data_IF_819516463249
#
_entry.id   IF_819516463249
#
_cell.length_a   1.000
_cell.length_b   1.000
_cell.length_c   1.000
_cell.angle_alpha   90.00
_cell.angle_beta   90.00
_cell.angle_gamma   90.00
#
_symmetry.space_group_name_H-M   'P 1'
#
loop_
_entity.id
_entity.type
_entity.pdbx_description
1 polymer ?
#
# COMPACT_ATOMS: atom_id res chain seq x y z
N UNK A 1 -22.79 -44.48 -6.20
CA UNK A 1 -22.84 -42.70 -5.55
C UNK A 1 -22.85 -41.90 -6.71
N UNK A 2 -23.18 -40.88 -7.33
CA UNK A 2 -22.82 -39.50 -7.95
C UNK A 2 -21.84 -38.99 -7.40
N UNK A 3 -20.96 -38.11 -7.73
CA UNK A 3 -20.35 -36.69 -7.25
C UNK A 3 -21.55 -36.18 -6.72
N UNK A 4 -22.03 -35.79 -7.03
CA UNK A 4 -22.81 -34.62 -6.54
C UNK A 4 -24.15 -35.10 -5.50
N UNK A 5 -24.06 -36.47 -5.35
CA UNK A 5 -24.93 -37.39 -3.63
C UNK A 5 -23.52 -37.23 -2.64
N UNK A 6 -22.55 -37.00 -3.09
CA UNK A 6 -20.79 -36.83 -2.00
C UNK A 6 -21.18 -35.02 -1.50
N UNK A 7 -21.15 -34.16 -2.85
CA UNK A 7 -21.03 -33.20 -2.41
C UNK A 7 -22.16 -32.06 -1.31
N UNK A 8 -23.28 -33.10 -1.45
CA UNK A 8 -24.40 -32.36 -1.02
C UNK A 8 -25.25 -33.02 0.40
N UNK A 9 -24.56 -34.04 0.72
CA UNK A 9 -25.03 -34.97 1.49
C UNK A 9 -25.78 -34.33 2.82
N UNK A 10 -27.38 -34.59 3.08
CA UNK A 10 -28.20 -33.77 3.74
C UNK A 10 -27.52 -34.10 5.34
N UNK A 11 -26.79 -35.14 5.88
CA UNK A 11 -26.12 -35.44 7.09
C UNK A 11 -24.46 -35.22 7.20
N UNK A 12 -24.24 -34.93 6.17
CA UNK A 12 -22.36 -34.28 6.61
C UNK A 12 -22.34 -32.55 6.27
N UNK A 13 -22.09 -32.10 7.03
CA UNK A 13 -21.72 -30.60 7.09
C UNK A 13 -20.14 -30.57 5.95
N UNK A 14 -20.80 -29.77 4.76
CA UNK A 14 -19.45 -29.70 4.31
C UNK A 14 -18.32 -28.22 5.10
N UNK A 15 -17.30 -28.46 5.46
CA UNK A 15 -16.56 -27.39 6.16
C UNK A 15 -16.01 -26.81 4.46
N UNK A 16 -16.11 -26.64 3.64
CA UNK A 16 -16.08 -26.10 2.56
C UNK A 16 -16.98 -25.62 1.72
N UNK A 17 -15.96 -24.18 1.01
CA UNK A 17 -17.34 -23.72 0.55
C UNK A 17 -17.27 -23.89 -1.49
N UNK A 18 -18.40 -23.73 -1.86
CA UNK A 18 -19.07 -24.41 -3.28
C UNK A 18 -18.96 -23.54 -4.16
N UNK A 19 -17.72 -23.21 -5.03
CA UNK A 19 -17.99 -22.18 -5.74
C UNK A 19 -18.91 -22.26 -7.25
N UNK A 20 -18.90 -21.43 -8.00
CA UNK A 20 -19.83 -21.55 -9.68
C UNK A 20 -21.01 -22.16 -9.69
N UNK A 21 -22.14 -21.59 -8.39
CA UNK A 21 -23.56 -21.81 -7.94
C UNK A 21 -24.10 -21.10 -8.75
N UNK A 22 -25.64 -21.40 -9.11
CA UNK A 22 -26.15 -19.92 -9.51
C UNK A 22 -27.65 -20.28 -8.38
N UNK A 23 -28.16 -19.32 -7.49
CA UNK A 23 -28.89 -19.35 -7.03
C UNK A 23 -30.11 -19.28 -7.73
N UNK A 24 -31.33 -20.52 -7.18
CA UNK A 24 -32.55 -20.13 -8.76
C UNK A 24 -33.16 -19.82 -7.51
N UNK A 25 -33.81 -19.95 -6.64
CA UNK A 25 -34.82 -19.40 -5.68
C UNK A 25 -34.57 -19.58 -4.42
N UNK A 26 -35.58 -18.86 -3.78
CA UNK A 26 -35.44 -18.98 -1.97
C UNK A 26 -36.85 -19.53 -1.98
N UNK A 27 -36.70 -20.24 -0.75
CA UNK A 27 -37.93 -21.18 -0.50
C UNK A 27 -38.18 -21.29 0.69
N UNK A 28 -39.50 -20.47 1.26
CA UNK A 28 -40.07 -20.53 2.91
C UNK A 28 -40.40 -21.96 2.95
N UNK A 29 -39.64 -22.38 4.08
CA UNK A 29 -39.91 -24.07 4.10
C UNK A 29 -41.68 -24.14 4.66
N UNK A 30 -42.08 -25.36 4.89
CA UNK A 30 -43.71 -25.14 5.05
C UNK A 30 -43.75 -24.80 6.48
N UNK A 31 -42.66 -24.27 7.26
CA UNK A 31 -42.95 -24.44 8.91
C UNK A 31 -42.89 -22.80 9.05
N UNK A 32 -42.43 -21.90 8.07
CA UNK A 32 -42.40 -20.62 7.98
C UNK A 32 -41.19 -19.95 8.62
N UNK A 33 -40.40 -20.86 9.40
CA UNK A 33 -39.46 -20.20 10.06
C UNK A 33 -38.05 -20.88 9.73
N UNK A 34 -37.80 -21.78 8.28
CA UNK A 34 -36.50 -22.07 7.60
C UNK A 34 -36.64 -21.44 6.73
N UNK A 35 -35.47 -20.85 5.75
CA UNK A 35 -35.66 -21.01 4.57
C UNK A 35 -34.55 -22.17 3.82
N UNK A 36 -34.85 -22.27 2.52
CA UNK A 36 -33.96 -23.44 1.89
C UNK A 36 -33.21 -22.48 0.57
N UNK A 37 -32.38 -22.75 0.05
CA UNK A 37 -31.55 -22.12 -0.61
C UNK A 37 -31.43 -23.36 -1.80
N UNK A 38 -32.31 -22.87 -2.84
CA UNK A 38 -32.27 -23.51 -4.26
C UNK A 38 -30.96 -23.13 -5.44
N UNK A 39 -30.71 -24.24 -5.39
CA UNK A 39 -28.88 -23.48 -6.63
C UNK A 39 -28.80 -24.01 -7.08
N UNK A 40 -28.31 -23.88 -8.92
CA UNK A 40 -27.75 -25.17 -9.35
C UNK A 40 -26.02 -24.82 -9.68
N UNK A 41 -25.91 -26.27 -9.31
CA UNK A 41 -24.58 -26.61 -9.46
C UNK A 41 -24.28 -27.84 -10.61
N UNK A 42 -23.60 -27.49 -12.06
CA UNK A 42 -23.70 -28.36 -13.35
C UNK A 42 -24.63 -28.71 -13.60
N UNK A 43 -25.79 -27.91 -14.02
CA UNK A 43 -26.28 -27.90 -14.47
C UNK A 43 -27.61 -28.84 -13.91
N UNK A 44 -27.73 -29.18 -12.43
CA UNK A 44 -28.45 -29.74 -11.33
C UNK A 44 -29.26 -29.04 -10.00
N UNK A 45 -30.14 -29.40 -10.18
CA UNK A 45 -30.90 -28.01 -8.76
C UNK A 45 -30.37 -28.87 -7.47
N UNK A 46 -30.18 -28.41 -6.29
CA UNK A 46 -30.07 -28.51 -5.46
C UNK A 46 -30.63 -27.64 -4.21
N UNK A 47 -30.91 -28.56 -3.32
CA UNK A 47 -31.98 -27.74 -1.71
C UNK A 47 -30.89 -27.81 -0.48
N UNK A 48 -30.82 -26.53 -0.27
CA UNK A 48 -29.80 -26.42 1.01
C UNK A 48 -30.19 -25.67 1.86
N UNK A 49 -30.57 -26.04 3.13
CA UNK A 49 -30.68 -25.16 4.44
C UNK A 49 -29.87 -23.69 4.83
N UNK A 50 -30.75 -22.94 4.45
CA UNK A 50 -29.87 -21.25 4.51
C UNK A 50 -29.58 -21.43 5.88
N UNK A 51 -28.84 -20.49 6.49
CA UNK A 51 -28.65 -19.95 7.91
C UNK A 51 -29.40 -18.78 7.75
N UNK A 52 -29.60 -17.94 7.08
CA UNK A 52 -30.41 -16.70 6.98
C UNK A 52 -31.03 -16.24 5.55
N UNK A 53 -32.14 -15.60 5.94
CA UNK A 53 -32.74 -14.98 4.36
C UNK A 53 -31.93 -14.58 3.35
N UNK A 54 -31.82 -15.45 1.85
CA UNK A 54 -31.76 -14.54 0.77
C UNK A 54 -32.38 -13.59 0.28
N UNK A 55 -31.44 -12.32 -0.10
CA UNK A 55 -31.71 -11.20 -0.75
C UNK A 55 -32.08 -11.80 -2.31
N UNK A 56 -33.96 -11.54 -2.33
CA UNK A 56 -34.50 -11.57 -3.45
C UNK A 56 -33.53 -10.97 -5.13
N UNK A 57 -32.65 -9.68 -4.77
CA UNK A 57 -31.89 -9.25 -5.41
C UNK A 57 -30.34 -10.18 -5.96
N UNK A 58 -30.26 -11.73 -5.42
CA UNK A 58 -29.13 -12.47 -5.30
C UNK A 58 -29.93 -13.32 -6.18
N UNK A 59 -31.34 -13.55 -6.89
CA UNK A 59 -31.67 -14.84 -7.60
C UNK A 59 -31.46 -14.31 -9.01
N UNK A 60 -30.98 -15.64 -9.64
CA UNK A 60 -30.68 -15.63 -10.50
C UNK A 60 -28.48 -14.98 -10.96
N UNK A 61 -28.29 -14.72 -9.80
CA UNK A 61 -26.40 -14.42 -9.70
C UNK A 61 -25.83 -15.49 -9.19
N UNK A 62 -24.98 -15.63 -10.34
CA UNK A 62 -23.40 -16.99 -9.32
C UNK A 62 -22.99 -16.26 -8.49
N UNK A 63 -22.53 -17.55 -7.41
CA UNK A 63 -22.08 -17.04 -6.60
C UNK A 63 -21.20 -18.27 -6.02
N UNK A 64 -20.46 -18.34 -4.63
CA UNK A 64 -20.36 -19.53 -3.65
C UNK A 64 -21.68 -19.40 -2.74
N UNK A 65 -21.13 -21.29 -2.44
CA UNK A 65 -22.25 -21.44 -0.77
C UNK A 65 -20.89 -21.77 0.06
N UNK A 66 -21.18 -21.15 1.33
CA UNK A 66 -20.41 -21.52 2.23
C UNK A 66 -21.28 -22.38 3.99
N UNK A 67 -20.58 -23.21 4.87
CA UNK A 67 -21.19 -23.58 5.87
C UNK A 67 -20.81 -22.35 6.63
N UNK A 68 -22.20 -22.11 7.30
CA UNK A 68 -22.36 -21.35 8.46
C UNK A 68 -21.31 -21.39 9.66
N UNK A 69 -20.72 -20.74 9.98
CA UNK A 69 -19.66 -20.68 11.07
C UNK A 69 -20.05 -20.25 12.67
N UNK A 70 -21.51 -19.71 12.34
CA UNK A 70 -21.55 -18.98 13.36
C UNK A 70 -22.44 -19.86 14.59
N UNK A 71 -21.94 -19.92 15.85
CA UNK A 71 -22.44 -20.84 17.09
C UNK A 71 -23.96 -20.43 17.48
N UNK A 72 -23.96 -19.34 16.79
CA UNK A 72 -25.52 -18.96 17.46
C UNK A 72 -26.64 -20.00 17.36
N UNK A 73 -26.90 -20.20 18.56
CA UNK A 73 -27.69 -21.27 18.86
C UNK A 73 -29.59 -21.28 17.96
N UNK A 74 -29.95 -20.55 16.79
CA UNK A 74 -30.95 -20.27 16.23
C UNK A 74 -30.66 -21.37 15.24
N UNK A 75 -29.21 -21.37 14.46
CA UNK A 75 -29.27 -21.87 13.23
C UNK A 75 -28.54 -23.53 13.11
N UNK A 76 -29.36 -24.28 13.06
CA UNK A 76 -29.28 -25.27 13.50
C UNK A 76 -27.69 -26.50 12.59
N UNK A 77 -27.16 -27.08 13.42
CA UNK A 77 -25.65 -27.32 12.50
C UNK A 77 -26.10 -28.28 10.91
N UNK A 78 -25.44 -27.67 9.90
CA UNK A 78 -25.69 -27.91 8.59
C UNK A 78 -26.20 -27.05 8.05
N UNK A 79 -26.56 -25.68 8.40
CA UNK A 79 -26.91 -24.36 7.43
C UNK A 79 -25.79 -23.65 6.55
N UNK A 80 -26.40 -23.39 5.80
CA UNK A 80 -25.50 -22.74 4.52
C UNK A 80 -25.78 -21.63 4.00
N UNK A 81 -24.49 -20.30 3.85
CA UNK A 81 -24.74 -19.17 3.51
C UNK A 81 -24.64 -19.06 1.83
N UNK A 82 -25.41 -18.48 1.07
CA UNK A 82 -24.86 -17.95 -0.44
C UNK A 82 -24.38 -16.53 -0.48
N UNK A 83 -23.73 -16.49 -1.15
CA UNK A 83 -22.66 -15.45 -1.56
C UNK A 83 -22.59 -15.16 -2.73
N UNK A 84 -23.20 -13.81 -3.73
CA UNK A 84 -22.94 -13.72 -5.03
C UNK A 84 -21.75 -12.99 -5.12
N UNK A 85 -21.30 -13.69 -6.48
CA UNK A 85 -19.77 -12.89 -6.66
C UNK A 85 -20.05 -11.91 -6.76
N UNK A 86 -18.94 -10.53 -6.44
CA UNK A 86 -19.55 -9.01 -7.31
C UNK A 86 -19.03 -9.30 -8.54
N UNK A 87 -17.88 -9.55 -9.26
CA UNK A 87 -18.66 -9.88 -10.74
C UNK A 87 -18.74 -10.93 -11.05
N UNK A 88 -19.76 -10.83 -12.03
CA UNK A 88 -20.95 -11.72 -12.26
C UNK A 88 -20.38 -12.96 -13.27
N UNK A 89 -19.43 -12.07 -14.45
CA UNK A 89 -18.20 -12.98 -14.96
C UNK A 89 -17.32 -13.99 -14.01
N UNK A 90 -17.52 -13.39 -12.95
CA UNK A 90 -15.60 -14.51 -12.52
C UNK A 90 -16.38 -15.58 -12.00
N UNK A 91 -15.35 -16.57 -12.26
CA UNK A 91 -15.77 -18.25 -12.26
C UNK A 91 -14.32 -18.91 -11.57
N UNK A 92 -14.40 -19.75 -10.83
CA UNK A 92 -13.05 -20.54 -10.24
C UNK A 92 -12.48 -21.38 -11.51
N UNK A 93 -11.79 -21.82 -11.95
CA UNK A 93 -10.74 -22.35 -12.46
C UNK A 93 -9.84 -23.47 -12.06
N UNK A 94 -10.56 -24.59 -11.60
CA UNK A 94 -9.84 -25.69 -10.74
C UNK A 94 -8.53 -26.18 -11.10
N UNK A 95 -8.61 -25.87 -11.97
CA UNK A 95 -6.98 -26.60 -13.38
C UNK A 95 -5.79 -25.71 -12.91
N UNK A 96 -6.34 -24.53 -12.76
CA UNK A 96 -5.28 -23.95 -12.55
C UNK A 96 -4.79 -23.50 -11.10
N UNK A 97 -5.51 -24.20 -10.04
CA UNK A 97 -5.06 -24.39 -8.46
C UNK A 97 -3.74 -25.12 -8.41
N UNK A 98 -2.85 -24.01 -7.17
CA UNK A 98 -1.31 -24.71 -7.05
C UNK A 98 -1.54 -25.33 -5.12
N UNK A 99 -0.79 -26.21 -5.17
CA UNK A 99 -0.50 -26.87 -4.23
C UNK A 99 0.53 -26.27 -2.95
N UNK A 100 0.35 -26.79 -2.02
CA UNK A 100 1.25 -26.62 -0.84
C UNK A 100 1.83 -28.09 -0.94
N UNK A 101 3.60 -27.81 -1.66
CA UNK A 101 3.98 -29.28 -1.68
C UNK A 101 3.63 -30.42 -0.02
N UNK A 102 3.40 -29.82 1.05
CA UNK A 102 2.97 -30.68 2.16
C UNK A 102 1.83 -30.99 2.06
N UNK A 103 0.82 -31.16 1.10
CA UNK A 103 -1.02 -31.45 0.69
C UNK A 103 -0.47 -31.91 -0.33
N UNK A 104 -0.13 -32.80 -1.28
CA UNK A 104 -0.05 -33.24 -2.45
C UNK A 104 -1.66 -33.38 -2.56
N UNK A 105 -2.26 -32.65 -3.79
CA UNK A 105 -3.21 -32.29 -4.75
C UNK A 105 -4.53 -33.23 -3.90
N UNK A 106 -5.36 -32.58 -3.56
CA UNK A 106 -6.19 -33.89 -2.95
C UNK A 106 -7.10 -33.43 -3.71
N UNK A 107 -7.88 -34.41 -4.49
CA UNK A 107 -9.05 -34.06 -5.47
C UNK A 107 -10.25 -33.87 -4.69
N UNK A 108 -10.55 -32.71 -5.26
CA UNK A 108 -11.93 -32.14 -4.83
C UNK A 108 -12.58 -32.76 -3.80
N UNK A 109 -12.57 -32.04 -2.60
CA UNK A 109 -13.86 -32.12 -2.10
C UNK A 109 -13.96 -33.30 -0.67
N UNK A 110 -13.01 -34.12 -0.95
CA UNK A 110 -12.88 -35.41 -0.06
C UNK A 110 -12.00 -35.63 0.97
N UNK A 111 -11.00 -34.64 1.09
CA UNK A 111 -9.58 -34.04 1.84
C UNK A 111 -10.15 -34.12 3.81
N UNK A 112 -10.06 -34.44 5.02
CA UNK A 112 -9.56 -34.08 6.23
C UNK A 112 -9.47 -32.62 6.54
N UNK A 113 -8.93 -31.82 5.54
CA UNK A 113 -8.20 -30.57 5.40
C UNK A 113 -9.63 -29.88 4.92
N UNK A 114 -9.67 -28.44 5.37
CA UNK A 114 -10.00 -27.54 4.95
C UNK A 114 -9.33 -27.16 3.53
N UNK A 115 -10.31 -26.56 2.27
CA UNK A 115 -9.57 -26.19 0.93
C UNK A 115 -8.53 -25.10 1.12
N UNK A 116 -8.60 -24.48 1.73
CA UNK A 116 -7.75 -23.00 2.30
C UNK A 116 -6.21 -23.16 2.69
N UNK A 117 -6.21 -24.98 3.58
CA UNK A 117 -5.12 -25.40 4.11
C UNK A 117 -4.44 -25.95 2.71
N UNK A 118 -4.84 -26.70 2.05
CA UNK A 118 -4.28 -27.01 1.10
C UNK A 118 -3.53 -27.01 -0.22
N UNK A 119 -4.57 -25.80 -0.79
CA UNK A 119 -4.05 -24.73 -1.89
C UNK A 119 -3.20 -23.66 -1.37
N UNK A 120 -1.98 -23.14 -2.46
CA UNK A 120 -1.57 -21.99 -1.87
C UNK A 120 -2.32 -20.94 -2.76
N UNK A 121 -2.38 -21.07 -4.14
CA UNK A 121 -3.05 -20.34 -4.61
C UNK A 121 -4.16 -21.38 -5.64
N UNK A 122 -5.51 -20.01 -5.82
CA UNK A 122 -6.36 -20.49 -6.47
C UNK A 122 -6.74 -19.94 -7.85
N UNK A 123 -7.01 -20.67 -8.79
CA UNK A 123 -7.69 -19.87 -10.64
C UNK A 123 -8.98 -19.51 -10.20
N UNK A 124 -8.73 -18.45 -11.11
CA UNK A 124 -9.90 -17.33 -11.60
C UNK A 124 -9.77 -17.45 -12.74
N UNK A 125 -11.15 -16.88 -13.16
CA UNK A 125 -11.13 -16.38 -14.32
C UNK A 125 -12.33 -15.25 -14.55
N UNK A 126 -12.90 -14.12 -15.37
CA UNK A 126 -13.46 -13.05 -15.81
C UNK A 126 -13.16 -12.48 -17.14
N UNK A 127 -14.10 -11.82 -17.61
CA UNK A 127 -14.59 -11.60 -18.65
C UNK A 127 -13.47 -10.56 -19.19
N UNK A 128 -12.77 -9.85 -18.20
CA UNK A 128 -11.68 -8.90 -18.38
C UNK A 128 -10.50 -9.56 -18.52
N UNK A 129 -10.32 -10.86 -17.91
CA UNK A 129 -9.04 -11.83 -17.79
C UNK A 129 -9.33 -12.97 -18.51
N UNK A 130 -10.02 -13.84 -19.45
CA UNK A 130 -10.44 -14.70 -19.63
C UNK A 130 -10.03 -15.89 -19.88
N UNK A 131 -8.39 -15.70 -19.97
CA UNK A 131 -7.50 -16.96 -20.02
C UNK A 131 -7.13 -17.09 -18.24
N UNK A 132 -7.50 -16.78 -17.31
CA UNK A 132 -7.67 -16.53 -16.42
C UNK A 132 -6.33 -15.80 -15.15
N UNK A 133 -6.69 -16.08 -14.23
CA UNK A 133 -5.62 -15.53 -13.40
C UNK A 133 -5.10 -16.19 -11.87
N UNK A 134 -4.34 -16.21 -10.96
CA UNK A 134 -3.98 -16.97 -9.56
C UNK A 134 -4.64 -15.54 -8.35
N UNK A 135 -5.17 -16.14 -7.80
CA UNK A 135 -5.43 -15.62 -6.23
C UNK A 135 -4.97 -16.15 -5.49
N UNK A 136 -4.51 -15.89 -4.05
CA UNK A 136 -3.97 -16.52 -2.58
C UNK A 136 -5.96 -17.17 -2.02
N UNK A 137 -5.37 -18.47 -1.65
CA UNK A 137 -5.85 -19.70 -1.14
C UNK A 137 -7.20 -18.65 0.11
N UNK A 138 -8.45 -18.79 -0.15
CA UNK A 138 -9.34 -18.10 0.68
C UNK A 138 -10.09 -16.20 0.25
N UNK A 139 -9.21 -16.18 -0.63
CA UNK A 139 -9.53 -14.88 -1.62
C UNK A 139 -10.52 -15.00 -2.44
N UNK A 140 -11.76 -14.48 -2.20
CA UNK A 140 -12.43 -14.36 -3.19
C UNK A 140 -12.35 -12.93 -4.12
N UNK A 141 -11.83 -12.91 -5.21
CA UNK A 141 -12.05 -11.35 -6.29
C UNK A 141 -12.91 -11.02 -6.39
N UNK A 142 -12.38 -9.19 -6.66
CA UNK A 142 -13.05 -8.21 -6.60
C UNK A 142 -14.20 -8.24 -8.09
N UNK A 143 -14.20 -7.18 -8.49
CA UNK A 143 -14.76 -6.79 -9.37
C UNK A 143 -13.06 -6.58 -10.40
N UNK A 144 -13.74 -7.25 -11.71
CA UNK A 144 -12.80 -7.67 -13.12
C UNK A 144 -11.66 -8.02 -12.31
N UNK A 145 -11.81 -9.29 -11.12
CA UNK A 145 -10.92 -9.94 -10.86
C UNK A 145 -9.51 -8.72 -9.83
N UNK A 146 -9.91 -8.12 -9.35
CA UNK A 146 -9.09 -7.33 -8.60
C UNK A 146 -8.83 -7.40 -7.23
N UNK A 147 -7.77 -7.29 -6.76
CA UNK A 147 -7.29 -7.19 -5.35
C UNK A 147 -6.24 -6.80 -5.38
N UNK A 148 -5.94 -6.93 -3.96
CA UNK A 148 -4.75 -6.81 -3.29
C UNK A 148 -3.58 -7.09 -2.89
N UNK A 149 -2.52 -7.08 -3.58
CA UNK A 149 -1.62 -8.39 -3.71
C UNK A 149 -1.12 -8.45 -2.11
N UNK A 150 -0.57 -9.40 -1.21
CA UNK A 150 0.33 -9.49 -0.23
C UNK A 150 1.32 -8.91 -0.25
N UNK A 151 2.04 -7.73 0.06
CA UNK A 151 3.40 -7.68 0.18
C UNK A 151 3.46 -7.23 1.22
N UNK A 152 3.75 -7.99 2.57
CA UNK A 152 3.58 -8.17 3.57
C UNK A 152 4.98 -8.74 4.39
N UNK A 153 5.62 -8.19 5.18
CA UNK A 153 6.83 -9.00 5.80
C UNK A 153 6.58 -10.05 6.96
N UNK A 154 7.00 -10.56 6.78
CA UNK A 154 6.62 -12.15 8.18
C UNK A 154 7.86 -11.44 9.20
N UNK A 155 7.21 -10.95 10.59
CA UNK A 155 8.03 -10.57 12.19
C UNK A 155 7.50 -11.81 12.42
N UNK A 156 8.76 -12.27 13.01
CA UNK A 156 8.06 -13.05 14.76
C UNK A 156 8.41 -12.64 15.92
N UNK A 157 7.52 -12.76 16.68
CA UNK A 157 7.52 -12.39 18.22
C UNK A 157 7.08 -13.36 19.23
N UNK A 158 8.03 -13.31 20.04
CA UNK A 158 7.56 -14.00 21.26
C UNK A 158 6.48 -13.63 21.76
N UNK A 159 5.58 -14.31 22.29
CA UNK A 159 4.33 -14.62 22.84
C UNK A 159 4.10 -14.84 24.18
N UNK A 160 3.59 -13.65 24.96
CA UNK A 160 3.49 -13.84 26.52
C UNK A 160 2.21 -14.30 26.79
N UNK A 161 2.49 -15.48 27.78
CA UNK A 161 1.11 -16.25 28.52
C UNK A 161 -0.33 -14.94 29.00
N UNK A 162 0.10 -13.88 29.12
CA UNK A 162 -1.54 -13.04 29.65
C UNK A 162 -1.71 -12.89 28.67
N UNK A 163 -0.90 -12.64 27.44
CA UNK A 163 -1.71 -12.10 25.96
C UNK A 163 -2.37 -13.49 25.47
N UNK A 164 -2.18 -14.56 25.32
CA UNK A 164 -2.64 -15.66 24.88
C UNK A 164 -3.81 -15.95 26.22
N UNK A 165 -4.17 -15.52 27.03
CA UNK A 165 -5.06 -15.62 28.52
C UNK A 165 -5.64 -14.31 27.48
N UNK A 166 -5.94 -13.10 27.61
CA UNK A 166 -6.52 -11.97 26.63
C UNK A 166 -7.30 -12.40 25.41
N UNK A 167 -6.56 -12.87 24.42
CA UNK A 167 -6.52 -13.52 22.86
C UNK A 167 -8.09 -14.58 23.09
N UNK A 168 -7.54 -15.75 24.28
CA UNK A 168 -8.84 -16.74 24.40
C UNK A 168 -10.31 -16.14 24.97
N UNK A 169 -10.19 -15.15 25.90
CA UNK A 169 -10.96 -14.29 26.25
C UNK A 169 -11.83 -13.80 25.42
N UNK A 170 -11.59 -13.72 24.30
CA UNK A 170 -11.97 -13.13 22.74
C UNK A 170 -12.18 -14.28 21.83
N UNK A 171 -11.98 -15.41 21.96
CA UNK A 171 -11.92 -17.15 21.69
C UNK A 171 -11.22 -16.58 20.01
N UNK A 172 -10.26 -15.45 19.76
CA UNK A 172 -9.39 -15.65 18.60
C UNK A 172 -7.80 -15.81 19.13
N UNK A 173 -6.85 -16.40 18.16
CA UNK A 173 -5.42 -16.62 18.21
C UNK A 173 -4.61 -15.21 18.78
N UNK A 174 -3.68 -15.33 18.77
CA UNK A 174 -2.70 -14.42 19.53
C UNK A 174 -2.32 -13.39 18.24
N UNK A 175 -2.52 -14.43 16.93
CA UNK A 175 -1.65 -13.67 15.84
C UNK A 175 -2.96 -12.96 14.72
N UNK A 176 -4.12 -13.38 14.78
CA UNK A 176 -5.52 -12.92 14.67
C UNK A 176 -5.54 -11.83 15.32
N UNK A 177 -5.50 -11.49 16.53
CA UNK A 177 -5.41 -10.09 17.63
C UNK A 177 -4.77 -9.65 17.16
N UNK A 178 -3.55 -9.48 16.93
CA UNK A 178 -2.39 -8.65 16.94
C UNK A 178 -3.04 -8.22 15.15
N UNK A 179 -2.89 -9.23 14.36
CA UNK A 179 -3.57 -8.69 12.89
C UNK A 179 -4.49 -7.71 13.17
N UNK A 180 -5.53 -7.76 13.42
CA UNK A 180 -6.89 -6.58 13.76
C UNK A 180 -6.10 -5.58 14.32
N UNK A 181 -5.35 -5.72 15.41
CA UNK A 181 -4.75 -4.44 16.07
C UNK A 181 -3.88 -3.35 15.06
N UNK A 182 -3.28 -4.04 14.45
CA UNK A 182 -2.39 -3.46 13.08
C UNK A 182 -3.20 -3.34 12.30
N UNK A 183 -4.13 -3.61 11.73
CA UNK A 183 -4.89 -3.10 10.47
C UNK A 183 -5.85 -2.09 11.25
N UNK A 184 -6.55 -1.76 12.20
CA UNK A 184 -7.09 -0.92 12.67
C UNK A 184 -5.91 0.66 12.87
N UNK A 185 -4.70 0.38 13.44
CA UNK A 185 -3.45 1.49 13.31
C UNK A 185 -3.31 2.00 12.00
N UNK A 186 -2.84 0.99 11.58
CA UNK A 186 -2.71 1.05 9.96
C UNK A 186 -4.07 2.00 8.84
N UNK A 187 -4.94 2.00 9.52
CA UNK A 187 -5.96 2.57 9.09
C UNK A 187 -6.88 1.35 7.76
N UNK A 188 -6.03 0.43 8.01
CA UNK A 188 -6.36 -0.32 6.29
C UNK A 188 -7.94 -0.67 6.26
N UNK A 189 -8.57 -0.43 5.39
CA UNK A 189 -10.03 -1.24 4.93
C UNK A 189 -10.00 -2.10 3.81
N UNK A 190 -10.47 -2.81 4.37
CA UNK A 190 -10.43 -4.19 3.27
C UNK A 190 -11.93 -4.20 2.48
N UNK A 191 -12.48 -3.97 1.61
CA UNK A 191 -13.73 -3.81 0.64
C UNK A 191 -13.67 -4.50 0.00
N UNK A 192 -15.16 -5.29 -0.17
CA UNK A 192 -15.51 -6.07 -1.50
C UNK A 192 -14.91 -6.38 -2.67
N UNK A 193 -15.25 -5.23 -2.87
CA UNK A 193 -14.77 -4.64 -4.84
C UNK A 193 -13.05 -4.56 -4.88
N UNK A 194 -12.33 -4.92 -3.69
CA UNK A 194 -11.04 -4.98 -4.16
C UNK A 194 -10.54 -5.69 -2.76
N UNK A 195 -10.32 -6.56 -2.61
CA UNK A 195 -10.37 -7.54 -1.10
C UNK A 195 -8.66 -7.49 -0.84
N UNK A 196 -8.06 -7.44 0.24
CA UNK A 196 -6.67 -7.36 0.26
C UNK A 196 -6.14 -9.41 0.87
N UNK A 197 -5.53 -9.37 -0.13
CA UNK A 197 -4.68 -10.51 -0.50
C UNK A 197 -4.12 -10.83 0.86
N UNK A 198 -3.31 -9.80 1.84
CA UNK A 198 -2.76 -9.93 2.89
C UNK A 198 -3.36 -9.76 4.38
N UNK A 199 -4.87 -10.09 4.19
CA UNK A 199 -6.27 -10.27 5.21
C UNK A 199 -6.17 -9.10 6.29
N UNK A 200 -5.56 -7.85 5.73
CA UNK A 200 -5.36 -6.90 7.50
C UNK A 200 -6.60 -6.14 6.94
N UNK A 201 -6.94 -5.63 7.72
CA UNK A 201 -8.44 -4.96 8.05
C UNK A 201 -9.04 -4.72 9.25
N UNK A 202 -9.05 -3.10 9.15
CA UNK A 202 -9.40 -2.56 10.54
C UNK A 202 -10.90 -2.83 10.41
N UNK A 203 -11.38 -2.94 12.35
CA UNK A 203 -12.62 -3.56 12.27
C UNK A 203 -13.60 -1.95 12.59
N UNK A 204 -13.23 -1.08 12.70
CA UNK A 204 -14.37 0.03 12.37
C UNK A 204 -13.45 1.55 12.89
N UNK A 205 -14.49 2.41 12.78
CA UNK A 205 -13.74 3.78 12.65
C UNK A 205 -12.90 4.36 14.29
N UNK A 206 -14.29 3.53 15.21
CA UNK A 206 -13.66 3.78 16.66
C UNK A 206 -12.75 2.84 17.01
N UNK A 207 -12.50 2.39 16.55
CA UNK A 207 -11.51 0.90 16.84
C UNK A 207 -10.10 1.69 16.33
N UNK A 208 -10.04 2.06 15.43
CA UNK A 208 -9.13 3.02 14.35
C UNK A 208 -8.63 4.75 15.23
N UNK A 209 -9.27 4.85 16.12
CA UNK A 209 -9.68 5.86 16.85
C UNK A 209 -8.51 5.94 17.86
N UNK A 210 -9.40 4.25 18.56
CA UNK A 210 -8.96 3.66 20.08
C UNK A 210 -7.32 3.15 19.97
N UNK A 211 -7.25 2.65 19.03
CA UNK A 211 -5.83 2.45 18.93
C UNK A 211 -4.78 3.17 17.88
N UNK A 212 -5.36 4.55 17.71
CA UNK A 212 -4.62 5.47 17.53
C UNK A 212 -4.16 6.27 19.00
N UNK A 213 -5.18 6.87 19.20
CA UNK A 213 -5.05 7.03 21.13
C UNK A 213 -4.08 6.30 22.20
N UNK A 214 -4.48 5.07 21.60
CA UNK A 214 -3.11 4.01 22.54
C UNK A 214 -2.15 4.26 22.50
N UNK A 215 -1.44 4.27 20.79
CA UNK A 215 -0.30 4.45 20.33
C UNK A 215 0.33 5.59 20.75
N UNK A 216 -0.41 6.96 20.66
CA UNK A 216 -0.31 7.95 20.78
C UNK A 216 0.33 8.23 22.52
N UNK A 217 -0.36 7.50 23.25
CA UNK A 217 -0.27 7.80 24.76
C UNK A 217 0.95 6.94 25.38
N UNK A 218 1.25 6.01 24.35
CA UNK A 218 2.00 5.05 25.12
C UNK A 218 4.02 5.61 24.22
N UNK A 219 3.18 6.11 23.05
CA UNK A 219 4.80 6.43 22.22
C UNK A 219 4.87 7.47 21.64
N UNK A 220 4.03 8.36 21.91
CA UNK A 220 4.00 9.59 20.91
C UNK A 220 4.71 10.88 21.37
N UNK A 221 5.79 10.35 22.30
CA UNK A 221 7.12 11.35 22.63
C UNK A 221 8.13 10.42 21.69
N UNK A 222 8.36 9.31 21.04
CA UNK A 222 9.25 8.70 20.20
C UNK A 222 8.58 9.01 18.90
N UNK A 223 6.95 9.58 18.64
CA UNK A 223 7.01 9.72 17.23
C UNK A 223 7.41 10.39 16.54
N UNK A 224 8.04 10.09 15.11
CA UNK A 224 8.62 10.96 14.59
C UNK A 224 8.08 10.98 13.06
N UNK A 225 8.15 12.59 12.09
CA UNK A 225 7.26 12.74 11.46
C UNK A 225 8.08 11.43 10.22
N UNK A 226 8.15 10.51 9.54
CA UNK A 226 8.24 10.30 8.69
C UNK A 226 8.69 10.65 7.68
N UNK A 227 7.59 11.28 6.77
CA UNK A 227 7.97 12.05 5.60
C UNK A 227 8.72 13.23 5.66
N UNK A 228 8.76 13.79 6.77
CA UNK A 228 9.46 14.73 7.14
C UNK A 228 10.68 14.01 7.15
N UNK A 229 11.09 13.17 7.79
CA UNK A 229 12.94 12.35 7.45
C UNK A 229 12.56 12.23 6.04
N UNK A 230 11.88 11.53 4.97
CA UNK A 230 12.06 11.07 3.87
C UNK A 230 12.56 12.38 3.22
N UNK A 231 11.77 13.59 3.25
CA UNK A 231 12.02 15.06 2.97
C UNK A 231 13.39 15.61 3.16
N UNK A 232 13.90 15.63 4.47
CA UNK A 232 15.39 15.99 4.90
C UNK A 232 16.24 14.80 3.88
N UNK A 233 16.31 13.49 3.98
CA UNK A 233 16.81 12.94 3.55
C UNK A 233 17.08 13.05 1.72
N UNK A 234 15.95 13.73 1.39
CA UNK A 234 15.99 13.87 -0.05
C UNK A 234 16.40 15.15 -0.37
N UNK A 235 16.24 15.85 0.43
CA UNK A 235 16.93 17.40 0.15
C UNK A 235 18.49 17.42 1.18
N UNK A 236 19.07 16.77 1.58
CA UNK A 236 20.87 15.93 1.45
C UNK A 236 21.12 15.26 0.57
N UNK A 237 20.48 14.47 -0.41
CA UNK A 237 20.81 14.34 -1.33
C UNK A 237 21.11 15.00 -2.97
N UNK A 238 20.01 16.01 -2.39
CA UNK A 238 20.30 16.99 -3.60
C UNK A 238 21.50 18.13 -2.97
N UNK A 239 21.57 18.04 -2.10
CA UNK A 239 22.67 18.45 -1.22
C UNK A 239 24.16 18.83 -1.64
N UNK A 240 24.23 16.90 -1.62
CA UNK A 240 26.03 16.48 -1.85
C UNK A 240 25.54 16.33 -3.47
N UNK A 241 24.46 16.01 -4.23
CA UNK A 241 24.42 16.22 -5.79
C UNK A 241 25.02 17.76 -6.38
N UNK A 242 24.50 18.60 -5.80
CA UNK A 242 24.86 19.87 -5.57
C UNK A 242 26.32 20.46 -4.98
N UNK A 243 26.89 19.90 -4.21
CA UNK A 243 28.56 20.16 -3.78
C UNK A 243 29.51 19.33 -4.46
N UNK A 244 29.09 18.05 -5.10
CA UNK A 244 29.91 17.49 -6.59
C UNK A 244 29.62 18.45 -7.64
N UNK A 245 29.01 18.98 -7.88
CA UNK A 245 28.71 19.43 -9.45
C UNK A 245 29.53 21.26 -9.44
N UNK A 246 29.21 21.36 -7.87
CA UNK A 246 29.93 22.90 -7.46
C UNK A 246 31.16 22.80 -7.91
N UNK A 247 32.14 21.48 -7.10
CA UNK A 247 33.61 21.05 -6.88
C UNK A 247 33.96 20.77 -8.03
N UNK A 248 33.16 20.00 -8.85
CA UNK A 248 33.41 20.25 -10.28
C UNK A 248 33.76 21.92 -11.09
N UNK A 249 32.67 22.37 -10.83
CA UNK A 249 32.94 23.97 -11.53
C UNK A 249 34.14 24.88 -10.83
N UNK A 250 34.50 24.80 -9.78
CA UNK A 250 35.40 25.61 -9.43
C UNK A 250 36.76 24.74 -9.86
N UNK A 251 36.50 23.47 -9.46
CA UNK A 251 37.68 22.41 -10.58
C UNK A 251 38.12 22.65 -11.82
N UNK A 252 37.09 23.00 -12.44
CA UNK A 252 37.17 23.41 -13.94
C UNK A 252 37.71 24.83 -13.99
N UNK A 253 37.36 25.92 -13.42
CA UNK A 253 37.87 27.19 -13.13
C UNK A 253 39.61 27.18 -12.72
N UNK A 254 40.13 26.11 -11.66
CA UNK A 254 41.32 26.11 -11.46
C UNK A 254 42.37 25.38 -12.56
N UNK A 255 41.75 24.56 -13.60
CA UNK A 255 42.75 24.08 -14.33
C UNK A 255 42.36 24.96 -15.25
N UNK A 256 41.83 26.07 -15.63
CA UNK A 256 42.26 27.19 -16.40
C UNK A 256 42.83 28.30 -16.22
N UNK A 257 43.63 28.12 -14.61
CA UNK A 257 44.26 29.06 -14.21
C UNK A 257 43.71 30.49 -13.52
N UNK A 258 42.27 30.14 -12.99
CA UNK A 258 41.68 30.92 -11.66
C UNK A 258 42.35 30.68 -10.67
N UNK A 259 42.02 31.25 -9.54
CA UNK A 259 41.92 31.22 -8.16
C UNK A 259 40.51 30.89 -7.81
N UNK A 260 39.78 29.31 -7.01
CA UNK A 260 38.15 29.54 -7.04
C UNK A 260 38.12 30.46 -5.19
N UNK A 261 39.00 30.86 -4.84
CA UNK A 261 39.22 31.71 -3.50
C UNK A 261 38.50 33.05 -3.88
N UNK A 262 38.99 33.34 -5.29
CA UNK A 262 38.97 34.49 -5.43
C UNK A 262 37.50 34.93 -6.44
N UNK A 263 37.23 33.85 -6.80
CA UNK A 263 35.65 33.49 -7.70
C UNK A 263 34.91 33.61 -6.60
N UNK A 264 35.02 32.94 -5.51
CA UNK A 264 33.95 32.69 -4.52
C UNK A 264 33.73 34.43 -3.67
N UNK A 265 34.88 35.05 -3.25
CA UNK A 265 34.87 36.55 -2.72
C UNK A 265 33.82 37.41 -3.88
N UNK A 266 34.19 37.19 -5.44
CA UNK A 266 33.88 38.23 -5.90
C UNK A 266 32.21 37.61 -6.16
N UNK A 267 32.21 36.09 -6.00
CA UNK A 267 30.32 36.07 -6.20
C UNK A 267 29.82 36.81 -4.64
N UNK A 268 30.25 36.71 -3.40
CA UNK A 268 29.88 37.43 -2.26
C UNK A 268 29.53 38.66 -2.49
N UNK A 269 30.35 39.11 -2.80
CA UNK A 269 30.51 40.75 -3.35
C UNK A 269 29.74 41.14 -3.80
N UNK A 270 29.11 40.57 -5.27
CA UNK A 270 28.06 40.31 -5.66
C UNK A 270 26.75 40.53 -4.95
N UNK A 271 26.52 39.54 -4.02
CA UNK A 271 25.62 38.91 -3.64
C UNK A 271 25.03 40.29 -2.65
N UNK A 272 26.24 40.62 -2.15
CA UNK A 272 26.03 41.73 -0.97
C UNK A 272 25.10 42.80 -1.45
N UNK A 273 26.26 43.21 -2.22
CA UNK A 273 25.55 44.56 -3.52
C UNK A 273 23.93 44.07 -3.45
N UNK A 274 23.72 42.75 -4.00
CA UNK A 274 22.30 42.38 -4.61
C UNK A 274 21.37 42.50 -3.39
N UNK A 275 21.68 42.82 -2.04
CA UNK A 275 20.69 42.56 -0.92
C UNK A 275 21.05 44.35 -0.46
N UNK A 276 22.05 44.77 -0.66
CA UNK A 276 21.83 45.74 -0.22
C UNK A 276 21.10 46.67 -1.47
N UNK A 277 21.24 46.59 -3.01
CA UNK A 277 20.39 47.46 -4.07
C UNK A 277 19.09 47.16 -4.61
N UNK A 278 18.77 45.48 -3.97
CA UNK A 278 16.97 44.67 -4.54
C UNK A 278 17.52 44.27 -5.84
N UNK A 279 16.79 43.66 -6.47
CA UNK A 279 16.78 43.02 -7.51
C UNK A 279 17.18 43.55 -9.03
N UNK A 280 16.99 45.14 -9.13
CA UNK A 280 16.56 45.79 -10.50
C UNK A 280 18.38 45.96 -10.23
N UNK A 281 19.24 45.62 -9.61
CA UNK A 281 20.88 45.89 -9.72
C UNK A 281 21.15 45.45 -11.30
N UNK A 282 20.90 43.98 -11.12
CA UNK A 282 21.10 42.84 -12.16
C UNK A 282 20.79 43.59 -13.37
N UNK A 283 20.19 44.08 -13.94
CA UNK A 283 19.82 44.93 -15.21
C UNK A 283 20.68 46.12 -15.48
N UNK A 284 21.41 46.78 -14.35
CA UNK A 284 22.42 47.71 -14.65
C UNK A 284 24.00 46.79 -14.57
N UNK A 285 24.14 45.78 -14.26
CA UNK A 285 25.35 45.24 -14.33
C UNK A 285 25.73 45.01 -16.04
N UNK A 286 25.10 45.12 -16.60
CA UNK A 286 25.57 44.63 -17.93
C UNK A 286 25.82 46.05 -18.36
N UNK A 287 25.18 47.55 -18.16
CA UNK A 287 25.82 48.81 -18.56
C UNK A 287 26.93 49.26 -17.84
N UNK A 288 27.52 48.80 -16.35
CA UNK A 288 28.33 48.94 -15.83
C UNK A 288 29.87 48.27 -15.63
N UNK A 289 29.26 47.46 -16.26
CA UNK A 289 30.41 46.48 -17.02
C UNK A 289 31.44 46.80 -18.29
N UNK A 290 30.36 47.46 -18.54
CA UNK A 290 31.00 48.11 -19.89
C UNK A 290 31.90 49.57 -19.56
N UNK A 291 31.09 50.33 -18.57
CA UNK A 291 31.76 52.26 -18.31
C UNK A 291 32.42 51.96 -17.34
N UNK A 292 32.68 51.43 -16.29
CA UNK A 292 33.45 51.65 -14.78
C UNK A 292 34.10 50.54 -14.61
N UNK A 293 35.78 50.92 -14.38
CA UNK A 293 36.65 50.09 -13.85
C UNK A 293 36.53 50.43 -11.78
N UNK A 294 35.41 49.94 -11.53
CA UNK A 294 34.92 49.80 -10.23
C UNK A 294 34.32 48.83 -9.41
N UNK A 295 34.61 47.74 -10.16
CA UNK A 295 34.82 46.38 -8.93
C UNK A 295 35.88 46.24 -8.89
N UNK A 296 36.54 46.35 -7.51
CA UNK A 296 38.12 46.40 -6.89
C UNK A 296 38.88 44.92 -7.36
N UNK A 297 38.94 43.97 -8.29
CA UNK A 297 39.22 42.48 -8.67
C UNK A 297 38.55 42.03 -10.00
N UNK A 298 37.59 42.70 -10.65
CA UNK A 298 37.29 42.12 -11.80
C UNK A 298 37.93 42.19 -13.42
N UNK A 299 39.21 43.35 -13.25
CA UNK A 299 39.68 44.16 -14.00
C UNK A 299 41.06 42.66 -13.65
N UNK A 300 41.52 41.58 -13.22
CA UNK A 300 42.34 40.84 -12.74
C UNK A 300 42.21 39.33 -13.45
N UNK A 301 40.69 39.42 -13.91
CA UNK A 301 39.92 37.96 -14.61
C UNK A 301 40.67 38.24 -15.99
N UNK A 302 41.03 37.09 -16.95
CA UNK A 302 41.18 37.08 -18.14
C UNK A 302 40.15 36.75 -18.93
N UNK A 303 40.09 37.24 -20.12
CA UNK A 303 38.31 37.13 -21.02
C UNK A 303 37.75 35.78 -20.96
N UNK A 304 38.73 34.62 -20.51
CA UNK A 304 37.83 33.13 -20.66
C UNK A 304 37.26 33.36 -18.61
N UNK A 305 38.04 33.80 -17.94
CA UNK A 305 37.09 34.17 -16.50
C UNK A 305 36.09 34.72 -16.26
N UNK A 306 36.23 35.62 -17.23
CA UNK A 306 35.00 37.12 -17.27
C UNK A 306 33.59 35.73 -17.86
N UNK A 307 34.09 35.41 -19.33
CA UNK A 307 32.87 34.48 -20.09
C UNK A 307 32.30 33.14 -19.41
N UNK A 308 33.01 33.01 -18.60
CA UNK A 308 32.85 31.47 -16.97
C UNK A 308 32.13 32.75 -16.34
N UNK A 309 32.36 32.90 -16.02
CA UNK A 309 31.21 33.91 -14.98
C UNK A 309 30.71 34.40 -15.59
N UNK A 310 30.23 35.01 -16.73
CA UNK A 310 28.85 35.54 -17.38
C UNK A 310 27.27 34.32 -17.64
N UNK A 311 28.79 33.35 -17.93
CA UNK A 311 27.86 32.11 -18.42
C UNK A 311 27.14 31.68 -16.86
N UNK A 312 27.98 31.52 -15.64
CA UNK A 312 27.64 30.57 -14.56
C UNK A 312 26.52 31.83 -14.21
N UNK A 313 26.19 33.17 -14.42
CA UNK A 313 25.56 34.03 -13.79
C UNK A 313 24.19 33.51 -14.33
N UNK A 314 24.07 33.38 -15.68
CA UNK A 314 22.90 33.36 -17.02
C UNK A 314 22.56 32.22 -16.64
N UNK A 315 23.39 30.81 -15.87
CA UNK A 315 21.86 29.90 -15.72
C UNK A 315 21.75 29.56 -14.26
N UNK A 316 22.53 30.63 -13.55
CA UNK A 316 21.82 29.99 -11.74
C UNK A 316 21.10 31.50 -11.30
N UNK A 317 21.55 32.54 -12.08
CA UNK A 317 20.63 33.74 -11.74
C UNK A 317 20.14 34.46 -9.93
N UNK A 318 19.75 35.31 -10.22
CA UNK A 318 20.26 36.40 -9.05
C UNK A 318 19.36 35.58 -7.67
N UNK A 319 18.20 35.71 -8.48
CA UNK A 319 16.68 35.16 -7.45
C UNK A 319 17.14 33.53 -6.79
N UNK A 320 17.78 32.85 -7.36
CA UNK A 320 18.14 31.79 -6.92
C UNK A 320 19.44 31.49 -5.55
N UNK A 321 20.37 32.80 -5.59
CA UNK A 321 21.32 33.16 -4.29
C UNK A 321 20.26 33.48 -3.49
N UNK A 322 19.21 34.54 -3.66
CA UNK A 322 18.83 34.89 -2.59
C UNK A 322 17.93 34.08 -1.65
N UNK A 323 17.37 32.70 -2.26
CA UNK A 323 16.73 31.77 -1.92
C UNK A 323 17.39 30.62 -0.90
N UNK A 324 18.77 30.84 -0.73
CA UNK A 324 19.71 29.78 -0.33
C UNK A 324 19.27 30.17 1.62
N UNK A 325 18.89 29.41 1.98
CA UNK A 325 19.23 29.53 3.39
C UNK A 325 20.66 29.06 3.81
N UNK A 326 21.04 28.46 3.35
CA UNK A 326 22.53 28.24 3.68
C UNK A 326 23.71 29.30 3.04
N UNK A 327 23.35 30.28 2.59
CA UNK A 327 24.59 31.22 1.82
C UNK A 327 25.06 31.64 3.43
N UNK A 328 24.35 31.99 4.23
CA UNK A 328 24.68 32.27 6.05
C UNK A 328 25.55 31.50 6.46
N UNK A 329 24.97 30.03 6.45
CA UNK A 329 25.49 29.32 7.62
C UNK A 329 27.16 28.35 6.67
N UNK A 330 26.92 28.76 5.21
CA UNK A 330 28.05 28.37 4.74
C UNK A 330 29.44 29.28 5.10
N UNK A 331 29.15 30.64 5.33
CA UNK A 331 29.82 31.73 5.72
C UNK A 331 30.76 31.74 6.71
N UNK A 332 29.99 30.57 7.86
CA UNK A 332 30.63 30.17 9.13
C UNK A 332 31.93 29.04 9.27
N UNK A 333 31.11 27.73 8.41
CA UNK A 333 32.11 26.18 8.62
C UNK A 333 31.34 25.73 9.10
N UNK A 334 29.72 26.27 9.82
CA UNK A 334 29.20 24.89 10.46
C UNK A 334 28.32 24.22 10.12
N UNK A 335 27.93 23.21 9.70
CA UNK A 335 26.71 22.58 9.60
C UNK A 335 25.52 22.91 9.91
N UNK A 336 24.47 23.18 8.65
CA UNK A 336 23.21 23.47 9.80
C UNK A 336 23.07 22.41 10.58
N UNK A 337 22.43 23.37 12.20
CA UNK A 337 22.32 22.53 13.22
C UNK A 337 20.73 21.46 12.79
N UNK A 338 21.62 20.55 12.99
CA UNK A 338 20.15 19.55 13.17
C UNK A 338 18.56 20.58 13.77
N UNK A 339 17.82 20.29 13.43
CA UNK A 339 16.42 20.85 13.43
C UNK A 339 15.46 19.43 13.18
#
# INVERSE_FOLDING_TARGET
>A
MSSDELIFQADRIHSVSIHNVTLVANQINEDGKTADLVIEYQGKQHTLRAAHYVNESDVGKVGYVLPAHFASSAAGNGTMIFRAYQDQSLRRVYELDTTNDEFQMVPLNHGKWPHHRAHLTCGWRCDSRPTGFLAPAGLVPGAKGEFVPDETEVVSVRIPPEFEWEARRHQMKPAELLESFIGDLAGIQNFGNRPRADRFGSNGSDERMLADHWLERAHGMKAIDPDQMNQQAEEAEEWDAQQDEWSELLGEYADRGGDPRQLLEAVDGVLTKLDELGPDFVLDLQAEVEATQTLPKLTELNPSQLAYLEKWLASNGPNNLLKWPGWHDARVGQAPKDV
#
